data_IF_582452471836
#
_entry.id   IF_582452471836
#
_cell.length_a   1.000
_cell.length_b   1.000
_cell.length_c   1.000
_cell.angle_alpha   90.00
_cell.angle_beta   90.00
_cell.angle_gamma   90.00
#
_symmetry.space_group_name_H-M   'P 1'
#
loop_
_entity.id
_entity.type
_entity.pdbx_description
1 polymer ?
#
# COMPACT_ATOMS: atom_id res chain seq x y z
N UNK A 1 8.34 -41.87 11.36
CA UNK A 1 7.37 -42.96 10.52
C UNK A 1 6.36 -43.22 11.55
N UNK A 2 4.78 -42.94 10.91
CA UNK A 2 3.42 -42.67 11.45
C UNK A 2 3.55 -44.10 12.53
N UNK A 3 2.93 -44.40 13.61
CA UNK A 3 3.41 -45.17 14.41
C UNK A 3 2.06 -45.51 14.44
N UNK A 4 0.26 -44.43 14.63
CA UNK A 4 -0.70 -44.95 14.44
C UNK A 4 -1.86 -44.27 13.11
N UNK A 5 -1.63 -45.54 12.57
CA UNK A 5 -2.00 -44.96 10.63
C UNK A 5 -3.54 -44.69 10.85
N UNK A 6 -4.58 -45.48 11.82
CA UNK A 6 -5.78 -45.18 11.88
C UNK A 6 -6.03 -43.51 12.35
N UNK A 7 -5.58 -43.25 13.22
CA UNK A 7 -5.10 -41.95 14.31
C UNK A 7 -4.93 -41.19 13.04
N UNK A 8 -3.59 -41.01 12.00
CA UNK A 8 -3.31 -40.53 11.13
C UNK A 8 -4.28 -39.71 9.99
N UNK A 9 -5.29 -41.12 9.54
CA UNK A 9 -6.09 -40.78 8.58
C UNK A 9 -7.09 -39.80 9.34
N UNK A 10 -7.53 -39.66 10.69
CA UNK A 10 -8.51 -39.20 10.86
C UNK A 10 -7.92 -37.72 11.18
N UNK A 11 -7.32 -37.99 11.81
CA UNK A 11 -6.25 -36.27 12.11
C UNK A 11 -6.24 -35.34 10.43
N UNK A 12 -5.63 -35.92 9.33
CA UNK A 12 -5.52 -35.66 8.28
C UNK A 12 -7.09 -34.99 7.51
N UNK A 13 -7.82 -36.36 7.85
CA UNK A 13 -9.51 -35.86 6.90
C UNK A 13 -10.17 -35.24 8.03
N UNK A 14 -9.83 -34.77 9.17
CA UNK A 14 -10.48 -33.98 9.74
C UNK A 14 -9.86 -32.45 9.83
N UNK A 15 -8.51 -31.90 9.10
CA UNK A 15 -7.85 -31.27 8.79
C UNK A 15 -8.84 -30.83 7.53
N UNK A 16 -8.66 -31.46 6.40
CA UNK A 16 -8.93 -31.43 4.75
C UNK A 16 -10.55 -31.04 5.23
N UNK A 17 -11.61 -31.92 5.67
CA UNK A 17 -13.00 -31.31 6.24
C UNK A 17 -13.40 -29.87 6.83
N UNK A 18 -12.04 -28.55 7.35
CA UNK A 18 -12.30 -27.77 7.60
C UNK A 18 -12.48 -26.57 7.15
N UNK A 19 -12.32 -26.78 5.30
CA UNK A 19 -12.72 -26.06 3.68
C UNK A 19 -12.96 -26.81 2.55
N UNK A 20 -13.98 -26.32 1.79
CA UNK A 20 -14.10 -26.91 0.41
C UNK A 20 -12.95 -26.67 -0.11
N UNK A 21 -12.11 -25.43 -0.02
CA UNK A 21 -11.37 -25.52 -0.71
C UNK A 21 -9.77 -25.30 -0.24
N UNK A 22 -8.64 -25.68 -0.69
CA UNK A 22 -7.32 -25.89 -0.02
C UNK A 22 -6.41 -25.44 -1.28
N UNK A 23 -5.51 -24.47 -1.02
CA UNK A 23 -4.03 -24.72 -1.93
C UNK A 23 -3.04 -25.66 -1.28
N UNK A 24 -3.06 -26.42 -2.90
CA UNK A 24 -1.60 -27.27 -2.56
C UNK A 24 -0.41 -27.03 -3.30
N UNK A 25 0.60 -27.23 -2.37
CA UNK A 25 1.90 -27.31 -3.35
C UNK A 25 3.02 -28.47 -2.80
N UNK A 26 3.04 -29.35 -3.99
CA UNK A 26 4.11 -30.20 -4.16
C UNK A 26 5.40 -29.56 -4.40
N UNK A 27 6.86 -29.85 -3.51
CA UNK A 27 8.02 -29.55 -3.32
C UNK A 27 7.83 -27.97 -3.68
N UNK A 28 8.58 -27.55 -4.87
CA UNK A 28 8.72 -26.56 -4.68
C UNK A 28 8.18 -26.24 -5.84
N UNK A 29 7.38 -27.03 -6.68
CA UNK A 29 6.39 -26.51 -7.59
C UNK A 29 5.43 -25.27 -7.71
N UNK A 30 4.61 -25.37 -8.78
CA UNK A 30 3.86 -24.06 -8.78
C UNK A 30 2.43 -24.61 -7.32
N UNK A 31 2.12 -23.68 -6.90
CA UNK A 31 0.77 -23.72 -6.41
C UNK A 31 -0.20 -24.35 -7.47
N UNK A 32 -1.29 -25.04 -6.42
CA UNK A 32 -2.61 -25.67 -7.36
C UNK A 32 -3.31 -25.53 -6.08
N UNK A 33 -4.67 -25.44 -6.79
CA UNK A 33 -6.12 -25.36 -5.96
C UNK A 33 -6.71 -26.43 -6.30
N UNK A 34 -6.91 -27.18 -5.47
CA UNK A 34 -7.60 -28.46 -5.15
C UNK A 34 -8.83 -28.10 -4.15
N UNK A 35 -10.07 -28.71 -4.32
CA UNK A 35 -11.34 -28.62 -3.82
C UNK A 35 -11.46 -30.05 -2.64
N UNK A 36 -11.56 -30.16 -1.83
CA UNK A 36 -11.86 -30.97 -0.73
C UNK A 36 -12.11 -32.41 -1.30
N UNK A 37 -12.91 -32.28 -2.22
CA UNK A 37 -13.50 -33.29 -3.03
C UNK A 37 -12.12 -34.51 -4.18
N UNK A 38 -11.32 -33.23 -4.65
CA UNK A 38 -10.11 -33.59 -4.96
C UNK A 38 -9.03 -34.65 -4.30
N UNK A 39 -9.13 -34.35 -2.88
CA UNK A 39 -8.15 -35.22 -2.17
C UNK A 39 -8.65 -35.98 -1.36
N UNK A 40 -8.09 -37.55 -1.55
CA UNK A 40 -8.40 -38.57 -0.78
C UNK A 40 -7.24 -38.98 0.02
N UNK A 41 -7.87 -39.49 1.54
CA UNK A 41 -6.77 -40.20 2.06
C UNK A 41 -7.15 -41.96 2.63
N UNK A 42 -6.77 -42.47 2.03
CA UNK A 42 -6.87 -44.03 2.37
C UNK A 42 -6.02 -44.84 3.25
N UNK A 43 -6.22 -46.07 3.38
CA UNK A 43 -5.60 -46.86 4.65
C UNK A 43 -5.82 -48.23 3.43
N UNK A 44 -4.63 -48.37 2.99
CA UNK A 44 -4.60 -49.73 1.71
C UNK A 44 -3.13 -50.76 2.66
N UNK A 45 -3.17 -51.64 2.31
CA UNK A 45 -2.37 -52.76 2.39
C UNK A 45 -1.15 -52.22 3.75
N UNK A 46 -2.37 -51.58 4.62
CA UNK A 46 -0.97 -51.41 5.75
C UNK A 46 -0.49 -49.78 5.62
N UNK A 47 -0.80 -49.31 4.60
CA UNK A 47 -0.18 -47.44 4.01
C UNK A 47 -1.06 -47.18 3.91
N UNK A 48 -1.19 -45.40 4.32
CA UNK A 48 -1.76 -44.47 4.10
C UNK A 48 -1.10 -43.88 2.64
N UNK A 49 -2.41 -43.65 2.04
CA UNK A 49 -2.08 -43.81 0.81
C UNK A 49 -3.02 -42.25 0.52
N UNK A 50 -2.19 -40.88 -0.29
CA UNK A 50 -3.05 -39.62 -0.94
C UNK A 50 -3.10 -39.86 -2.40
N UNK A 51 -5.01 -39.87 -2.42
CA UNK A 51 -4.61 -39.65 -3.77
C UNK A 51 -5.10 -37.88 -3.92
N UNK A 52 -4.57 -37.83 -5.34
CA UNK A 52 -4.72 -36.39 -5.84
C UNK A 52 -5.86 -36.00 -7.06
N UNK A 53 -6.63 -35.43 -7.77
CA UNK A 53 -7.04 -35.78 -8.70
C UNK A 53 -7.37 -34.03 -9.42
N UNK A 54 -7.19 -34.33 -10.20
CA UNK A 54 -7.84 -32.94 -11.39
C UNK A 54 -8.23 -33.47 -12.91
N UNK A 55 -8.56 -31.95 -13.59
CA UNK A 55 -8.72 -32.77 -15.18
C UNK A 55 -7.75 -33.10 -15.74
N UNK A 56 -6.45 -32.93 -15.70
CA UNK A 56 -5.20 -32.71 -16.77
C UNK A 56 -4.25 -33.39 -15.87
N UNK A 57 -4.64 -34.33 -14.42
CA UNK A 57 -3.41 -35.31 -13.64
C UNK A 57 -4.80 -35.63 -12.19
N UNK A 58 -3.63 -37.02 -12.33
CA UNK A 58 -4.30 -38.17 -11.16
C UNK A 58 -2.91 -38.61 -10.36
N UNK A 59 -2.89 -38.29 -9.20
CA UNK A 59 -1.17 -39.07 -8.79
C UNK A 59 -1.39 -39.43 -7.38
N UNK A 60 -0.91 -40.15 -6.94
CA UNK A 60 -1.03 -41.42 -6.06
C UNK A 60 0.30 -41.04 -5.18
N UNK A 61 0.18 -41.14 -3.85
CA UNK A 61 1.19 -41.06 -3.00
C UNK A 61 1.57 -41.56 -1.77
N UNK A 62 2.26 -42.73 -1.30
CA UNK A 62 2.18 -42.75 0.04
C UNK A 62 2.91 -42.30 0.94
N UNK A 63 1.90 -41.82 2.21
CA UNK A 63 2.18 -40.75 3.22
C UNK A 63 3.30 -41.73 4.23
N UNK A 64 4.22 -41.15 4.70
CA UNK A 64 5.38 -41.75 5.41
C UNK A 64 5.45 -40.79 6.66
N UNK A 65 5.15 -39.52 6.65
CA UNK A 65 4.99 -38.76 7.92
C UNK A 65 4.11 -37.41 7.71
N UNK A 66 3.25 -36.88 8.53
CA UNK A 66 2.53 -35.67 8.41
C UNK A 66 2.59 -34.65 9.62
N UNK A 67 2.46 -33.70 9.41
CA UNK A 67 2.65 -32.64 10.17
C UNK A 67 1.27 -31.53 9.93
N UNK A 68 0.47 -31.27 11.56
CA UNK A 68 -0.66 -30.01 11.34
C UNK A 68 0.15 -29.05 12.21
N UNK A 69 -0.20 -27.88 11.70
CA UNK A 69 0.77 -26.52 12.36
C UNK A 69 -0.51 -25.16 11.70
N UNK A 70 -1.48 -24.87 13.10
CA UNK A 70 -2.79 -24.26 12.96
C UNK A 70 -3.00 -24.69 11.43
N UNK A 71 -3.43 -23.83 10.19
CA UNK A 71 -4.02 -23.99 8.53
C UNK A 71 -3.27 -24.39 7.66
N UNK A 72 -2.61 -25.18 8.39
CA UNK A 72 -1.74 -25.67 7.40
C UNK A 72 -1.54 -27.14 7.71
N UNK A 73 -1.23 -28.16 6.88
CA UNK A 73 -0.77 -29.37 6.56
C UNK A 73 0.60 -29.78 5.77
N UNK A 74 1.25 -30.15 5.93
CA UNK A 74 2.27 -30.67 5.74
C UNK A 74 2.72 -32.55 5.96
N UNK A 75 2.87 -32.79 4.14
CA UNK A 75 3.22 -34.51 4.04
C UNK A 75 4.50 -35.40 3.89
N UNK A 76 4.65 -35.16 4.28
CA UNK A 76 5.99 -36.37 3.82
C UNK A 76 5.41 -37.58 2.82
N UNK A 77 5.67 -37.43 1.55
CA UNK A 77 5.59 -38.52 0.78
C UNK A 77 6.48 -39.36 -0.15
N UNK A 78 5.72 -40.46 -0.07
CA UNK A 78 6.99 -41.49 -0.70
C UNK A 78 6.50 -42.02 -1.80
N UNK A 79 7.28 -42.48 -3.22
CA UNK A 79 6.56 -43.45 -4.28
C UNK A 79 7.65 -44.19 -4.82
N UNK A 80 7.68 -45.34 -4.94
CA UNK A 80 8.49 -46.14 -5.23
C UNK A 80 9.74 -46.44 -4.73
N UNK A 81 11.23 -46.57 -4.72
CA UNK A 81 12.44 -46.80 -3.93
C UNK A 81 12.91 -45.16 -4.55
N UNK A 82 13.02 -44.57 -3.28
CA UNK A 82 14.27 -43.50 -3.51
C UNK A 82 13.29 -41.91 -4.20
N UNK A 83 12.37 -41.84 -4.48
CA UNK A 83 11.40 -40.75 -5.30
C UNK A 83 10.85 -40.39 -3.23
N UNK A 84 11.03 -39.15 -2.94
CA UNK A 84 10.12 -38.80 -1.91
C UNK A 84 9.71 -37.17 -2.57
N UNK A 85 8.39 -36.76 -1.69
CA UNK A 85 8.54 -35.54 -2.27
C UNK A 85 7.41 -34.62 -1.14
N UNK A 86 7.32 -33.53 -0.61
CA UNK A 86 6.91 -32.58 0.34
C UNK A 86 5.23 -31.79 0.06
N UNK A 87 4.32 -32.12 0.44
CA UNK A 87 3.09 -31.80 0.18
C UNK A 87 2.91 -31.04 0.89
N UNK A 88 2.62 -29.74 0.45
CA UNK A 88 2.05 -28.71 2.01
C UNK A 88 0.25 -28.48 1.31
N UNK A 89 -0.33 -28.27 2.03
CA UNK A 89 -1.70 -27.81 2.40
C UNK A 89 -2.43 -26.79 3.12
N UNK A 90 -2.47 -25.87 2.81
CA UNK A 90 -2.90 -24.42 3.18
C UNK A 90 -4.08 -23.90 2.80
N UNK A 91 -4.71 -22.83 3.69
CA UNK A 91 -5.55 -22.10 2.75
C UNK A 91 -5.37 -21.00 1.63
N UNK A 92 -5.47 -20.73 0.75
CA UNK A 92 -5.14 -19.40 0.14
C UNK A 92 -4.48 -18.23 0.74
N UNK A 93 -5.69 -17.79 1.29
CA UNK A 93 -5.34 -16.89 2.60
C UNK A 93 -3.74 -17.03 3.47
N UNK A 94 -3.65 -17.95 4.17
CA UNK A 94 -2.45 -18.50 4.60
C UNK A 94 -1.54 -18.40 4.30
N UNK A 95 -1.42 -19.10 2.48
CA UNK A 95 0.01 -19.15 1.74
C UNK A 95 0.36 -17.79 1.20
N UNK A 96 -0.42 -16.78 0.86
CA UNK A 96 -0.81 -15.90 0.57
C UNK A 96 0.36 -14.67 1.29
N UNK A 97 -0.51 -14.77 2.91
CA UNK A 97 0.23 -14.46 3.85
C UNK A 97 2.24 -14.91 3.87
N UNK A 98 1.65 -15.83 3.65
CA UNK A 98 3.71 -16.26 4.27
C UNK A 98 4.58 -15.81 3.17
N UNK A 99 3.97 -16.09 1.78
CA UNK A 99 4.36 -15.34 0.72
C UNK A 99 4.63 -13.72 1.15
N UNK A 100 3.93 -13.00 1.29
CA UNK A 100 4.10 -11.61 1.96
C UNK A 100 4.96 -11.68 3.11
N UNK A 101 4.85 -12.32 4.15
CA UNK A 101 5.98 -12.45 4.95
C UNK A 101 7.41 -12.71 4.88
N UNK A 102 7.07 -13.48 3.79
CA UNK A 102 8.67 -13.81 3.07
C UNK A 102 9.18 -12.58 2.40
N UNK A 103 8.25 -12.14 1.73
CA UNK A 103 8.48 -10.80 0.91
C UNK A 103 9.30 -9.71 2.01
N UNK A 104 8.48 -9.56 3.04
CA UNK A 104 8.70 -8.38 3.93
C UNK A 104 10.12 -8.38 4.48
N UNK A 105 10.50 -9.94 5.30
CA UNK A 105 11.75 -10.07 5.20
C UNK A 105 12.86 -9.92 4.29
N UNK A 106 12.43 -10.29 3.14
CA UNK A 106 13.62 -10.15 1.79
C UNK A 106 13.89 -8.83 1.91
N UNK A 107 12.80 -7.92 1.46
CA UNK A 107 12.76 -6.49 1.75
C UNK A 107 13.19 -5.85 2.82
N UNK A 108 13.60 -6.47 4.18
CA UNK A 108 14.18 -5.38 5.25
C UNK A 108 15.32 -6.01 5.56
N UNK A 109 16.24 -6.96 4.77
CA UNK A 109 17.68 -7.74 4.35
C UNK A 109 17.77 -6.61 3.09
N UNK A 110 17.45 -6.38 2.09
CA UNK A 110 17.74 -5.45 1.54
C UNK A 110 17.77 -4.05 1.78
N UNK A 111 16.82 -3.54 2.04
CA UNK A 111 16.94 -2.23 3.02
C UNK A 111 17.74 -1.49 3.66
N UNK A 112 18.38 -2.90 5.20
CA UNK A 112 19.41 -2.91 5.94
C UNK A 112 20.32 -2.59 5.01
N UNK A 113 20.75 -3.22 4.18
CA UNK A 113 22.43 -3.21 3.33
C UNK A 113 22.13 -1.50 2.72
N UNK A 114 20.81 -1.20 1.86
CA UNK A 114 20.77 -0.15 1.01
C UNK A 114 20.99 1.13 2.44
N UNK A 115 20.41 0.83 3.47
CA UNK A 115 20.84 2.02 4.41
C UNK A 115 22.64 2.05 5.14
N UNK A 116 22.85 0.95 4.81
CA UNK A 116 24.38 0.57 5.74
C UNK A 116 25.14 1.41 4.37
N UNK A 117 24.60 1.12 2.88
CA UNK A 117 25.69 1.95 2.33
C UNK A 117 25.88 3.36 1.70
N UNK A 118 24.42 3.80 1.58
CA UNK A 118 24.17 4.63 1.40
C UNK A 118 23.41 5.89 2.71
N UNK A 119 23.48 5.79 3.34
CA UNK A 119 23.26 6.39 4.52
C UNK A 119 24.23 6.15 5.90
N UNK A 120 25.49 5.37 5.30
CA UNK A 120 26.51 5.19 6.58
C UNK A 120 25.87 5.35 7.85
N UNK A 121 24.59 4.45 8.45
CA UNK A 121 23.88 4.14 9.06
C UNK A 121 24.44 2.79 9.72
N UNK A 122 24.15 2.41 10.72
CA UNK A 122 24.38 0.80 11.30
C UNK A 122 22.84 0.63 11.48
N UNK A 123 22.32 -0.56 11.35
CA UNK A 123 20.93 -0.46 11.83
C UNK A 123 21.46 -2.09 12.80
N UNK A 124 20.66 -1.08 14.10
CA UNK A 124 21.01 -1.67 15.56
C UNK A 124 19.66 -2.65 15.34
N UNK A 125 18.68 -2.43 15.45
CA UNK A 125 17.01 -3.06 15.59
C UNK A 125 16.48 -3.41 13.92
N UNK A 126 16.10 -4.32 13.84
CA UNK A 126 14.91 -4.68 12.67
C UNK A 126 14.13 -5.67 13.17
N UNK A 127 12.22 -5.10 12.95
CA UNK A 127 11.43 -5.90 13.01
C UNK A 127 10.28 -6.08 11.92
N UNK A 128 10.08 -7.22 11.27
CA UNK A 128 8.74 -7.61 10.50
C UNK A 128 7.14 -8.27 11.33
N UNK A 129 7.45 -8.57 12.46
CA UNK A 129 6.61 -9.36 12.81
C UNK A 129 5.90 -8.37 13.70
N UNK A 130 4.07 -9.22 13.39
CA UNK A 130 3.12 -8.74 14.22
C UNK A 130 3.57 -8.52 15.82
N UNK A 131 3.02 -7.04 16.33
CA UNK A 131 2.82 -6.99 17.95
C UNK A 131 1.38 -6.57 18.36
N UNK A 132 0.57 -6.84 18.55
CA UNK A 132 -0.83 -6.33 18.79
C UNK A 132 -0.88 -5.48 19.92
N UNK A 133 -0.23 -5.94 21.44
CA UNK A 133 -0.18 -5.46 22.54
C UNK A 133 0.27 -3.74 22.30
N UNK A 134 1.14 -3.36 21.15
CA UNK A 134 1.59 -2.20 20.52
C UNK A 134 0.96 -1.88 19.47
N UNK A 135 -0.10 -2.22 19.06
CA UNK A 135 -0.89 -1.39 17.92
C UNK A 135 0.79 -2.09 16.78
N UNK A 136 1.33 -2.63 16.71
CA UNK A 136 2.46 -2.88 15.45
C UNK A 136 2.01 -3.80 14.51
N UNK A 137 2.02 -3.63 13.64
CA UNK A 137 1.38 -4.76 12.26
C UNK A 137 2.58 -4.90 11.42
N UNK A 138 2.75 -6.37 11.20
CA UNK A 138 3.74 -6.88 10.45
C UNK A 138 4.02 -6.43 8.96
N UNK A 139 3.07 -5.65 8.20
CA UNK A 139 3.26 -5.24 7.19
C UNK A 139 4.15 -4.40 6.96
N UNK A 140 4.85 -3.54 7.81
CA UNK A 140 6.08 -2.25 8.34
C UNK A 140 7.01 -2.84 8.63
N UNK A 141 8.66 -2.66 8.08
CA UNK A 141 9.96 -3.07 8.49
C UNK A 141 10.10 -2.18 9.68
N UNK A 142 10.22 -2.24 10.89
CA UNK A 142 10.57 -1.29 11.51
C UNK A 142 12.05 -1.18 12.19
N UNK A 143 12.71 -0.16 11.90
CA UNK A 143 14.29 -0.92 12.34
C UNK A 143 15.04 1.06 13.18
N UNK A 144 15.84 0.85 14.12
CA UNK A 144 16.20 1.36 14.75
C UNK A 144 17.96 1.53 14.35
N UNK A 145 17.91 3.12 13.82
CA UNK A 145 19.05 3.01 13.14
C UNK A 145 20.28 3.97 14.41
N UNK A 146 21.84 3.86 14.23
CA UNK A 146 22.67 4.82 14.70
C UNK A 146 24.01 4.98 13.89
N UNK A 147 24.19 5.94 13.51
CA UNK A 147 24.96 7.02 12.81
C UNK A 147 25.64 8.17 13.98
N UNK A 148 26.98 7.67 13.86
CA UNK A 148 27.92 9.02 14.52
C UNK A 148 27.33 9.29 16.19
N UNK A 149 26.57 8.66 16.72
CA UNK A 149 26.69 8.95 18.26
C UNK A 149 25.06 8.90 18.42
N UNK A 150 24.46 9.49 17.42
CA UNK A 150 23.05 9.76 16.89
C UNK A 150 22.15 8.65 16.74
N UNK A 151 21.15 8.16 17.44
CA UNK A 151 20.12 7.40 17.03
C UNK A 151 18.74 7.67 16.25
N UNK A 152 18.20 7.13 14.69
CA UNK A 152 16.91 7.48 14.08
C UNK A 152 16.03 6.13 14.09
N UNK A 153 14.98 6.46 14.32
CA UNK A 153 13.60 5.52 14.65
C UNK A 153 13.88 5.51 13.12
N UNK A 154 13.52 4.43 12.09
CA UNK A 154 13.02 4.07 10.71
C UNK A 154 12.00 3.19 10.54
N UNK A 155 10.94 3.58 9.63
CA UNK A 155 10.08 2.65 9.63
C UNK A 155 9.84 2.56 7.59
N UNK A 156 9.68 1.26 7.05
CA UNK A 156 9.80 1.09 5.83
C UNK A 156 8.19 0.26 5.06
N UNK A 157 8.21 0.79 3.97
CA UNK A 157 6.96 -0.57 3.13
C UNK A 157 7.26 -1.02 2.47
N UNK A 158 7.39 -2.26 1.90
CA UNK A 158 7.73 -2.79 0.68
C UNK A 158 6.86 -2.69 -0.92
N UNK A 159 7.29 -2.87 -1.89
CA UNK A 159 6.34 -2.22 -3.00
C UNK A 159 5.43 -3.30 -3.42
N UNK A 160 5.54 -4.94 -2.31
CA UNK A 160 4.61 -5.81 -2.96
C UNK A 160 2.79 -5.61 -2.02
N UNK A 161 3.26 -4.80 -1.06
CA UNK A 161 2.00 -3.90 -0.34
C UNK A 161 1.24 -3.05 -1.12
N UNK A 162 -0.34 -2.71 -1.07
CA UNK A 162 -1.16 -2.82 -1.80
C UNK A 162 -1.09 -0.84 -1.39
N UNK A 163 -1.44 0.11 -2.37
CA UNK A 163 -1.06 1.56 -2.04
C UNK A 163 -2.04 1.77 -0.42
N UNK A 164 -2.83 1.09 -0.04
CA UNK A 164 -4.08 1.63 1.20
C UNK A 164 -2.27 1.55 2.11
N UNK A 165 -1.80 0.30 2.18
CA UNK A 165 -0.94 -0.04 2.83
C UNK A 165 0.74 1.16 3.01
N UNK A 166 1.07 1.58 1.77
CA UNK A 166 1.79 2.20 1.44
C UNK A 166 1.50 3.94 1.80
N UNK A 167 0.27 4.37 1.87
CA UNK A 167 -0.01 5.59 2.73
C UNK A 167 -0.15 5.54 4.07
N UNK A 168 -0.36 4.26 4.80
CA UNK A 168 -0.76 4.05 6.25
C UNK A 168 0.52 3.89 6.79
N UNK A 169 1.73 4.00 6.34
CA UNK A 169 2.96 3.77 6.84
C UNK A 169 3.28 5.18 7.64
N UNK A 170 2.55 6.65 7.38
CA UNK A 170 2.57 7.46 8.38
C UNK A 170 2.24 7.10 9.48
N UNK A 171 0.86 6.79 10.15
CA UNK A 171 0.53 6.56 10.89
C UNK A 171 0.92 5.33 12.07
N UNK A 172 1.54 4.08 10.97
CA UNK A 172 2.66 3.08 11.58
C UNK A 172 3.96 3.47 12.15
N UNK A 173 4.32 4.75 11.76
CA UNK A 173 5.61 5.13 12.17
C UNK A 173 5.51 5.87 13.29
N UNK A 174 4.38 6.96 13.11
CA UNK A 174 4.05 7.73 15.01
C UNK A 174 3.73 6.63 16.00
N UNK A 175 3.07 5.69 15.50
CA UNK A 175 2.94 4.48 17.10
C UNK A 175 4.55 3.88 16.89
N UNK A 176 5.05 3.52 16.16
CA UNK A 176 6.88 2.83 15.95
C UNK A 176 7.59 3.99 16.73
N UNK A 177 7.36 5.27 16.06
CA UNK A 177 8.28 6.33 17.29
C UNK A 177 7.73 6.23 18.81
N UNK A 178 7.05 6.34 19.27
CA UNK A 178 6.44 6.26 20.18
C UNK A 178 6.71 4.87 21.00
N UNK A 179 6.56 3.94 20.20
CA UNK A 179 7.38 3.11 21.07
C UNK A 179 8.73 2.59 21.20
N UNK A 180 9.40 2.66 20.08
CA UNK A 180 11.02 2.79 20.27
C UNK A 180 11.70 3.84 21.09
N UNK A 181 10.99 4.73 21.27
CA UNK A 181 11.09 6.07 22.38
C UNK A 181 11.33 5.35 23.58
N UNK A 182 10.80 4.92 24.09
CA UNK A 182 10.27 4.64 25.22
C UNK A 182 11.21 3.27 25.63
N UNK A 183 12.07 2.49 24.65
CA UNK A 183 12.97 1.99 24.86
C UNK A 183 14.74 2.34 24.74
N UNK A 184 15.34 1.28 25.86
CA UNK A 184 16.57 1.72 25.88
C UNK A 184 17.12 1.63 24.52
N UNK A 185 16.52 1.11 23.19
CA UNK A 185 17.32 1.26 21.88
C UNK A 185 16.70 2.92 21.33
N UNK A 186 15.98 2.57 21.36
CA UNK A 186 15.31 4.04 20.91
C UNK A 186 15.44 5.46 21.38
N UNK A 187 15.81 5.55 22.67
CA UNK A 187 15.91 6.76 23.80
C UNK A 187 16.68 7.76 22.97
N UNK A 188 16.11 9.15 22.76
CA UNK A 188 17.38 9.96 22.37
C UNK A 188 16.94 10.04 20.94
N UNK A 189 16.39 9.62 20.01
CA UNK A 189 16.14 9.67 18.78
C UNK A 189 15.36 11.02 18.57
N UNK A 190 16.08 11.51 16.95
CA UNK A 190 15.39 13.28 17.12
C UNK A 190 14.81 12.70 15.54
N UNK A 191 15.00 11.79 14.94
CA UNK A 191 14.66 11.85 13.38
C UNK A 191 14.16 10.55 13.38
N UNK A 192 12.91 10.53 12.46
CA UNK A 192 11.68 9.43 12.40
C UNK A 192 11.88 9.75 10.33
N UNK A 193 12.53 8.53 10.02
CA UNK A 193 12.75 7.98 8.45
C UNK A 193 11.61 7.06 8.12
N UNK A 194 10.95 7.85 6.99
CA UNK A 194 10.33 6.80 6.33
C UNK A 194 11.09 6.24 4.78
N UNK A 195 10.70 5.19 4.73
CA UNK A 195 11.19 4.22 3.66
C UNK A 195 9.99 3.79 2.16
N UNK A 196 9.53 4.38 1.60
CA UNK A 196 8.32 4.12 0.60
C UNK A 196 8.90 3.92 -0.69
N UNK A 197 8.18 2.61 -1.43
CA UNK A 197 8.74 2.07 -2.92
C UNK A 197 8.66 3.55 -3.78
N UNK A 198 9.76 3.38 -4.12
CA UNK A 198 9.84 4.80 -5.77
C UNK A 198 8.68 4.41 -6.59
N UNK A 199 8.28 6.07 -6.75
CA UNK A 199 6.90 6.28 -6.89
C UNK A 199 5.42 6.07 -6.34
N UNK A 200 5.56 5.69 -5.13
CA UNK A 200 4.48 5.66 -4.49
C UNK A 200 4.38 6.48 -2.84
N UNK A 201 5.13 7.62 -3.10
CA UNK A 201 5.43 8.20 -1.73
C UNK A 201 5.02 9.40 -1.61
N UNK A 202 3.80 9.47 -2.73
CA UNK A 202 3.43 11.21 -2.60
C UNK A 202 2.31 11.69 -2.28
N UNK A 203 1.51 10.50 -1.26
CA UNK A 203 0.29 10.51 0.02
C UNK A 203 1.19 10.96 1.26
N UNK A 204 2.26 10.11 1.19
CA UNK A 204 3.52 10.38 2.29
C UNK A 204 3.86 11.28 2.68
N UNK A 205 4.67 11.74 1.44
CA UNK A 205 4.92 13.16 1.52
C UNK A 205 4.22 14.64 1.86
N UNK A 206 2.70 14.38 1.36
CA UNK A 206 2.01 15.40 1.78
C UNK A 206 1.41 15.20 2.78
N UNK A 207 1.09 13.99 3.69
CA UNK A 207 0.56 14.14 4.79
C UNK A 207 1.88 14.29 5.98
N UNK A 208 3.30 14.31 5.66
CA UNK A 208 4.53 14.88 6.60
C UNK A 208 4.37 16.42 6.33
N UNK A 209 3.52 17.45 5.59
CA UNK A 209 3.77 18.48 5.95
C UNK A 209 2.93 18.91 7.12
N UNK A 210 2.09 18.46 7.54
CA UNK A 210 0.75 18.49 7.93
C UNK A 210 0.64 18.16 9.82
N UNK A 211 1.89 17.66 9.72
CA UNK A 211 2.60 16.67 11.15
C UNK A 211 3.40 18.08 11.56
N UNK A 212 2.90 18.33 13.45
CA UNK A 212 3.82 19.05 13.80
C UNK A 212 4.58 19.33 14.15
N UNK A 213 5.51 20.85 14.32
CA UNK A 213 6.72 20.60 14.34
C UNK A 213 7.49 20.26 15.57
N UNK A 214 6.40 20.16 16.73
CA UNK A 214 7.01 20.30 17.64
C UNK A 214 7.41 18.59 18.30
N UNK A 215 7.70 17.84 16.80
CA UNK A 215 7.84 16.20 16.93
C UNK A 215 9.19 15.55 16.44
N UNK A 216 9.69 14.58 16.24
CA UNK A 216 11.34 13.88 15.19
C UNK A 216 11.04 15.49 14.30
N UNK A 217 12.47 15.06 14.12
CA UNK A 217 13.20 15.66 12.49
C UNK A 217 12.18 14.44 11.19
N UNK A 218 11.51 15.02 10.74
CA UNK A 218 10.58 14.14 9.53
C UNK A 218 11.90 13.92 8.28
N UNK A 219 11.92 12.62 7.98
CA UNK A 219 12.94 12.40 6.16
C UNK A 219 12.44 11.33 5.68
N UNK A 220 11.96 11.45 4.28
CA UNK A 220 11.45 10.28 3.15
C UNK A 220 12.11 9.71 2.39
N UNK A 221 12.25 9.02 2.25
CA UNK A 221 12.81 8.04 1.32
C UNK A 221 12.30 6.94 0.43
N UNK A 222 12.25 7.23 -1.16
CA UNK A 222 12.14 6.51 -1.93
C UNK A 222 13.26 5.28 -2.11
N UNK A 223 12.74 3.98 -2.50
CA UNK A 223 13.71 2.89 -2.25
C UNK A 223 13.32 2.01 -3.54
N UNK A 224 14.16 2.52 -4.58
CA UNK A 224 14.46 1.94 -5.48
C UNK A 224 14.80 0.36 -5.78
N UNK A 225 14.09 -0.53 -5.30
CA UNK A 225 15.21 -1.99 -5.19
C UNK A 225 15.27 -2.63 -6.22
N UNK A 226 14.85 -2.41 -7.36
CA UNK A 226 15.17 -2.23 -9.03
C UNK A 226 16.89 -1.80 -9.40
N UNK A 227 17.02 -0.60 -9.07
CA UNK A 227 18.32 0.24 -9.23
C UNK A 227 19.09 -0.12 -7.82
N UNK A 228 18.60 -0.70 -6.83
CA UNK A 228 18.98 -0.84 -5.44
C UNK A 228 19.69 0.72 -4.57
N UNK A 229 18.59 1.61 -5.08
CA UNK A 229 18.79 2.99 -4.46
C UNK A 229 18.51 3.42 -3.44
N UNK A 230 18.25 4.20 -2.69
CA UNK A 230 18.03 5.06 -1.83
C UNK A 230 17.57 6.38 -2.66
N UNK A 231 16.59 6.94 -2.38
CA UNK A 231 16.36 8.53 -3.14
C UNK A 231 15.44 9.30 -1.98
N UNK A 232 16.35 10.58 -1.71
CA UNK A 232 15.79 11.45 -0.64
C UNK A 232 14.34 11.60 -1.19
N UNK A 233 13.21 11.74 -0.73
CA UNK A 233 12.34 12.98 -1.29
C UNK A 233 11.70 14.21 -0.32
N UNK A 234 11.59 15.17 -0.75
CA UNK A 234 10.86 15.65 0.00
C UNK A 234 9.55 16.11 0.56
N UNK A 235 9.19 16.23 1.60
CA UNK A 235 8.03 16.28 1.94
C UNK A 235 7.33 17.74 1.37
N UNK A 236 6.27 17.57 0.50
CA UNK A 236 5.50 18.97 0.03
C UNK A 236 3.84 19.05 -0.12
N UNK A 237 3.29 19.51 -0.02
CA UNK A 237 2.04 19.92 -0.15
C UNK A 237 1.77 20.12 -1.86
N UNK A 238 0.35 20.18 -1.78
CA UNK A 238 -0.31 21.38 -3.10
C UNK A 238 -0.07 22.25 -2.74
N UNK A 239 -0.22 22.94 -1.66
CA UNK A 239 0.30 24.49 -1.24
C UNK A 239 1.76 24.73 -1.39
N UNK A 240 2.83 23.73 -2.14
CA UNK A 240 3.77 24.49 -2.67
C UNK A 240 3.86 24.93 -4.13
N UNK A 241 2.70 24.06 -4.51
CA UNK A 241 2.03 24.85 -5.70
C UNK A 241 1.40 25.54 -6.43
N UNK A 242 1.24 26.46 -5.17
CA UNK A 242 0.18 27.22 -4.55
C UNK A 242 0.30 28.34 -3.54
N UNK A 243 1.86 29.66 -4.08
CA UNK A 243 2.06 30.19 -3.54
C UNK A 243 1.33 31.37 -4.10
N UNK A 244 0.90 31.96 -2.57
CA UNK A 244 -0.37 32.90 -2.19
C UNK A 244 -0.05 34.35 -3.13
N UNK A 245 1.71 34.51 -3.39
CA UNK A 245 2.21 35.78 -3.84
C UNK A 245 2.69 35.72 -5.26
N UNK A 246 2.67 34.53 -5.63
CA UNK A 246 2.64 34.36 -7.42
C UNK A 246 1.40 34.38 -7.64
N UNK A 247 -0.05 33.97 -7.34
CA UNK A 247 -1.00 34.02 -7.74
C UNK A 247 -1.69 35.21 -7.57
N UNK A 248 -2.17 35.96 -8.64
CA UNK A 248 -2.59 37.26 -8.72
C UNK A 248 -4.19 36.50 -8.11
N UNK A 249 -4.71 36.42 -6.86
CA UNK A 249 -6.22 36.76 -7.06
C UNK A 249 -6.91 36.99 -7.63
N UNK A 250 -7.69 36.57 -8.91
CA UNK A 250 -8.20 37.25 -9.43
C UNK A 250 -8.93 38.82 -8.58
N UNK A 251 -8.60 39.80 -9.43
CA UNK A 251 -9.10 41.24 -8.85
C UNK A 251 -10.10 40.71 -8.28
N UNK A 252 -11.03 41.79 -7.62
CA UNK A 252 -11.99 42.10 -7.25
C UNK A 252 -12.97 42.71 -8.73
N UNK A 253 -13.86 42.21 -9.00
CA UNK A 253 -14.78 42.86 -9.98
C UNK A 253 -15.21 43.99 -9.83
N UNK A 254 -14.56 45.07 -10.48
CA UNK A 254 -14.49 46.34 -10.61
C UNK A 254 -16.46 46.38 -10.97
N UNK A 255 -17.34 46.77 -9.86
CA UNK A 255 -18.74 47.73 -10.74
C UNK A 255 -18.27 48.41 -11.61
N UNK A 256 -18.52 48.27 -13.03
CA UNK A 256 -19.09 49.13 -13.90
C UNK A 256 -20.17 50.47 -13.57
N UNK A 257 -20.46 51.64 -13.95
CA UNK A 257 -20.89 52.57 -13.87
C UNK A 257 -22.16 51.79 -14.12
N UNK A 258 -23.78 52.45 -13.84
CA UNK A 258 -24.87 51.84 -14.58
C UNK A 258 -24.85 52.52 -16.38
N UNK A 259 -25.44 52.08 -17.10
CA UNK A 259 -25.19 52.16 -18.76
C UNK A 259 -26.44 51.91 -19.01
N UNK A 260 -27.07 52.92 -19.88
CA UNK A 260 -28.77 53.45 -20.13
C UNK A 260 -28.67 52.33 -21.14
N UNK A 261 -27.71 51.99 -21.92
CA UNK A 261 -27.96 50.80 -23.29
C UNK A 261 -28.03 49.03 -22.58
N UNK A 262 -27.57 49.19 -21.45
CA UNK A 262 -27.67 48.07 -20.72
C UNK A 262 -28.44 47.65 -19.88
N UNK A 263 -29.05 48.90 -19.43
CA UNK A 263 -30.36 48.40 -18.71
C UNK A 263 -31.47 48.66 -19.49
N UNK A 264 -31.43 49.10 -20.41
CA UNK A 264 -32.44 48.88 -21.85
C UNK A 264 -32.22 47.30 -22.54
N UNK A 265 -31.46 47.29 -22.89
CA UNK A 265 -31.48 45.46 -22.90
C UNK A 265 -31.92 44.59 -22.02
N UNK A 266 -31.66 44.57 -20.71
CA UNK A 266 -31.72 43.97 -19.63
C UNK A 266 -33.11 43.79 -19.44
N UNK A 267 -33.89 45.29 -20.31
CA UNK A 267 -35.18 45.33 -19.89
C UNK A 267 -36.33 44.71 -21.21
N UNK A 268 -35.27 44.59 -22.08
CA UNK A 268 -36.22 43.84 -23.78
C UNK A 268 -36.20 42.21 -23.10
N UNK A 269 -35.52 41.60 -22.54
CA UNK A 269 -35.80 40.25 -22.04
C UNK A 269 -35.22 40.22 -20.34
N UNK A 270 -36.25 40.39 -19.71
CA UNK A 270 -36.04 39.87 -18.08
C UNK A 270 -35.95 38.66 -17.60
N UNK A 271 -34.86 38.70 -16.57
CA UNK A 271 -34.36 37.14 -16.44
C UNK A 271 -34.08 36.21 -17.68
N UNK A 272 -34.11 36.51 -18.49
CA UNK A 272 -33.05 35.53 -20.09
C UNK A 272 -32.01 36.21 -20.16
N UNK A 273 -31.85 37.34 -19.95
CA UNK A 273 -29.98 37.78 -20.01
C UNK A 273 -29.62 38.03 -18.42
N UNK A 274 -28.48 37.27 -18.56
CA UNK A 274 -27.38 37.32 -17.59
C UNK A 274 -25.83 38.49 -17.64
N UNK A 275 -25.69 38.96 -16.78
CA UNK A 275 -24.72 39.51 -17.12
C UNK A 275 -23.28 39.09 -16.01
N UNK A 276 -22.53 38.75 -17.38
CA UNK A 276 -21.08 38.08 -16.70
C UNK A 276 -20.12 38.85 -16.91
N UNK A 277 -19.13 39.12 -15.64
CA UNK A 277 -17.92 39.87 -15.58
C UNK A 277 -17.07 38.68 -15.58
N UNK A 278 -15.59 39.31 -16.20
CA UNK A 278 -14.58 38.17 -16.12
C UNK A 278 -13.51 39.43 -14.50
N UNK A 279 -13.03 38.56 -14.04
CA UNK A 279 -12.54 39.08 -12.73
C UNK A 279 -11.37 39.92 -13.55
N UNK A 280 -10.83 41.30 -13.15
CA UNK A 280 -9.96 42.13 -13.77
C UNK A 280 -10.03 42.39 -15.03
N UNK A 281 -11.30 42.35 -15.82
CA UNK A 281 -12.08 43.06 -16.87
C UNK A 281 -12.39 44.44 -16.75
N UNK A 282 -12.31 45.04 -17.60
CA UNK A 282 -13.42 46.48 -17.39
C UNK A 282 -14.80 46.20 -18.54
N UNK A 283 -14.91 44.81 -19.24
CA UNK A 283 -15.97 44.52 -19.52
C UNK A 283 -16.81 43.32 -19.29
N UNK A 284 -18.30 44.18 -19.05
CA UNK A 284 -19.25 43.17 -19.34
C UNK A 284 -19.25 42.39 -19.85
N UNK A 285 -19.93 41.47 -20.40
CA UNK A 285 -20.67 40.34 -21.07
C UNK A 285 -22.04 40.40 -20.92
N UNK A 286 -23.06 40.41 -22.11
CA UNK A 286 -24.41 40.04 -21.38
C UNK A 286 -25.08 39.02 -22.87
N UNK A 287 -25.36 37.85 -21.62
CA UNK A 287 -25.51 36.70 -22.25
C UNK A 287 -27.28 36.17 -22.34
N UNK A 288 -27.44 35.70 -23.23
CA UNK A 288 -28.49 35.33 -23.07
C UNK A 288 -28.35 33.28 -23.49
N UNK A 289 -29.17 32.78 -22.31
CA UNK A 289 -28.82 30.96 -22.21
C UNK A 289 -27.45 31.19 -22.13
N UNK A 290 -26.26 31.86 -21.85
CA UNK A 290 -25.07 31.49 -21.75
C UNK A 290 -24.05 32.09 -23.31
N UNK A 291 -24.69 32.63 -24.33
CA UNK A 291 -24.28 32.84 -25.00
C UNK A 291 -23.68 34.43 -24.76
N UNK A 292 -23.24 34.71 -25.38
CA UNK A 292 -22.58 36.15 -25.93
C UNK A 292 -23.42 36.71 -26.86
N UNK A 293 -23.97 37.98 -26.73
CA UNK A 293 -25.26 38.78 -27.51
C UNK A 293 -24.52 40.17 -27.60
N UNK A 294 -23.60 40.80 -26.56
CA UNK A 294 -23.18 41.87 -26.60
C UNK A 294 -22.02 42.39 -25.52
N UNK A 295 -21.13 43.05 -25.97
CA UNK A 295 -20.15 43.12 -24.62
C UNK A 295 -20.32 44.82 -24.73
N UNK A 296 -20.11 45.44 -22.95
CA UNK A 296 -19.85 46.86 -22.55
C UNK A 296 -18.67 46.70 -22.41
N UNK A 297 -17.69 47.71 -22.54
CA UNK A 297 -16.87 48.36 -21.97
C UNK A 297 -17.31 50.03 -21.46
N UNK A 298 -16.49 50.74 -20.53
CA UNK A 298 -16.44 51.78 -20.19
C UNK A 298 -17.06 52.67 -21.16
N UNK A 299 -17.07 53.24 -22.31
CA UNK A 299 -17.82 53.93 -23.24
C UNK A 299 -18.18 53.12 -24.42
N UNK A 300 -18.56 52.07 -24.44
CA UNK A 300 -19.00 51.34 -25.69
C UNK A 300 -19.85 50.30 -25.38
N UNK A 301 -20.72 50.28 -26.33
CA UNK A 301 -21.83 48.97 -26.04
C UNK A 301 -21.71 48.47 -27.26
N UNK A 302 -21.43 47.18 -27.48
CA UNK A 302 -20.94 46.45 -29.36
C UNK A 302 -22.26 44.93 -28.81
N UNK A 303 -23.25 44.80 -30.00
CA UNK A 303 -23.75 44.05 -30.23
C UNK A 303 -23.35 43.03 -31.26
N UNK A 304 -23.26 41.28 -30.69
CA UNK A 304 -22.78 40.57 -32.04
C UNK A 304 -21.87 39.92 -31.48
N UNK A 305 -21.17 38.91 -31.82
CA UNK A 305 -20.04 38.50 -31.55
C UNK A 305 -18.93 38.71 -32.59
N UNK A 306 -18.61 39.54 -32.38
CA UNK A 306 -17.18 40.89 -33.01
C UNK A 306 -15.99 39.74 -32.66
N UNK A 307 -15.49 39.71 -33.67
CA UNK A 307 -14.25 39.32 -34.25
C UNK A 307 -12.83 40.29 -33.21
#
# INVERSE_FOLDING_TARGET
MISDLARARYDIAAFLTRRSEWMCRLDSGPPMWMREEQISVSLEFGKLILTLWGEEFSECWRIEAYEIRGERLILRLGRQPGRVATLEIASGESMGEEAAAARRRAFADTLRHLIERELGARVEYVATHRDDARHLSGIYTRLVLARGGERAIAIAVNSGEPQAHVDGVVTAGLLWWECATNSPHGAEARRLMFFAPCGRAATIARRLTILRRDGPRLELYEVDQARGALIAATPFDQGTLFDPRQMRLPRPVVELPRHPLRDRALALAPGLLRVARRPGSAVESLRLRGLEIARLSRNRFLFGVGT
#
